data_IF_872762617966
#
_entry.id   IF_872762617966
#
_cell.length_a   1.000
_cell.length_b   1.000
_cell.length_c   1.000
_cell.angle_alpha   90.00
_cell.angle_beta   90.00
_cell.angle_gamma   90.00
#
_symmetry.space_group_name_H-M   'P 1'
#
loop_
_entity.id
_entity.type
_entity.pdbx_description
1 polymer ?
#
# COMPACT_ATOMS: atom_id res chain seq x y z
N UNK A 1 -18.48 -13.56 20.44
CA UNK A 1 -19.19 -12.67 19.09
C UNK A 1 -18.21 -12.95 18.43
N UNK A 2 -18.60 -13.60 16.94
CA UNK A 2 -17.74 -13.45 15.89
C UNK A 2 -18.15 -11.66 14.96
N UNK A 3 -17.45 -10.91 15.04
CA UNK A 3 -18.04 -9.51 14.60
C UNK A 3 -17.50 -9.63 13.37
N UNK A 4 -18.65 -8.40 12.59
CA UNK A 4 -18.46 -8.21 10.92
C UNK A 4 -16.36 -8.21 10.76
N UNK A 5 -15.93 -7.92 11.64
CA UNK A 5 -14.22 -7.97 11.29
C UNK A 5 -13.51 -8.91 11.36
N UNK A 6 -14.49 -10.25 12.25
CA UNK A 6 -14.13 -11.76 12.14
C UNK A 6 -14.57 -12.04 10.69
N UNK A 7 -15.25 -11.53 9.87
CA UNK A 7 -15.85 -12.30 8.67
C UNK A 7 -14.38 -11.87 7.71
N UNK A 8 -14.05 -10.07 7.74
CA UNK A 8 -13.53 -9.77 6.93
C UNK A 8 -11.86 -10.44 7.14
N UNK A 9 -11.84 -10.71 8.39
CA UNK A 9 -10.12 -11.02 8.55
C UNK A 9 -10.18 -12.27 7.87
N UNK A 10 -10.95 -13.34 7.91
CA UNK A 10 -11.39 -14.86 7.41
C UNK A 10 -11.53 -14.36 5.89
N UNK A 11 -12.14 -13.52 5.10
CA UNK A 11 -11.87 -12.97 3.98
C UNK A 11 -10.07 -12.61 3.48
N UNK A 12 -9.78 -11.95 3.94
CA UNK A 12 -8.23 -11.50 4.11
C UNK A 12 -7.64 -12.96 3.75
N UNK A 13 -7.91 -13.80 4.15
CA UNK A 13 -6.59 -15.08 4.11
C UNK A 13 -7.46 -16.09 3.15
N UNK A 14 -7.90 -15.28 2.44
CA UNK A 14 -7.97 -15.74 0.73
C UNK A 14 -7.41 -15.16 -0.12
N UNK A 15 -6.26 -14.10 0.17
CA UNK A 15 -5.51 -13.61 -0.92
C UNK A 15 -4.52 -14.46 -1.74
N UNK A 16 -4.19 -14.23 -2.59
CA UNK A 16 -3.30 -15.10 -3.36
C UNK A 16 -3.60 -16.96 -3.40
N UNK A 17 -4.92 -16.82 -3.08
CA UNK A 17 -5.61 -18.11 -3.67
C UNK A 17 -6.73 -18.06 -4.59
N UNK A 18 -6.88 -19.50 -5.48
CA UNK A 18 -7.91 -19.54 -5.90
C UNK A 18 -9.18 -20.53 -5.47
N UNK A 19 -10.54 -19.73 -5.42
CA UNK A 19 -11.64 -20.24 -4.41
C UNK A 19 -12.64 -20.39 -5.06
N UNK A 20 -13.59 -21.35 -4.64
CA UNK A 20 -14.82 -21.37 -5.00
C UNK A 20 -15.85 -20.13 -4.52
N UNK A 21 -16.67 -19.79 -5.11
CA UNK A 21 -17.43 -18.74 -4.43
C UNK A 21 -18.47 -19.13 -3.12
N UNK A 22 -18.99 -20.89 -3.51
CA UNK A 22 -19.24 -21.70 -2.60
C UNK A 22 -18.38 -21.50 -0.83
N UNK A 23 -17.12 -21.28 -1.17
CA UNK A 23 -16.44 -21.23 -0.05
C UNK A 23 -16.54 -19.81 0.84
N UNK A 24 -16.38 -18.70 0.15
CA UNK A 24 -16.93 -17.27 0.02
C UNK A 24 -18.37 -17.42 0.92
N UNK A 25 -19.31 -17.87 0.46
CA UNK A 25 -20.53 -17.98 0.75
C UNK A 25 -20.84 -18.60 2.08
N UNK A 26 -20.09 -20.03 2.47
CA UNK A 26 -20.10 -20.66 3.77
C UNK A 26 -19.19 -20.07 5.05
N UNK A 27 -18.06 -18.96 4.37
CA UNK A 27 -17.49 -18.16 5.34
C UNK A 27 -18.18 -17.15 5.75
N UNK A 28 -18.80 -16.49 5.03
CA UNK A 28 -19.83 -15.46 4.80
C UNK A 28 -20.92 -15.79 6.33
N UNK A 29 -21.74 -16.43 5.79
CA UNK A 29 -22.84 -17.37 6.85
C UNK A 29 -22.30 -18.19 7.84
N UNK A 30 -21.14 -18.60 7.98
CA UNK A 30 -20.57 -19.63 9.14
C UNK A 30 -20.47 -18.35 10.36
N UNK A 31 -20.43 -17.34 10.32
CA UNK A 31 -20.72 -16.31 11.65
C UNK A 31 -21.72 -16.33 12.30
N UNK A 32 -22.15 -17.08 13.16
CA UNK A 32 -23.36 -17.05 14.42
C UNK A 32 -23.90 -16.32 14.73
N UNK A 33 -23.33 -15.09 14.50
CA UNK A 33 -23.82 -13.83 15.09
C UNK A 33 -24.44 -12.78 14.59
N UNK A 34 -25.08 -13.39 12.91
CA UNK A 34 -25.68 -11.95 12.50
C UNK A 34 -26.88 -11.67 13.29
N UNK A 35 -27.06 -10.40 13.20
CA UNK A 35 -28.17 -9.55 13.75
C UNK A 35 -29.52 -9.92 13.19
N UNK A 36 -30.38 -9.65 13.18
CA UNK A 36 -31.67 -9.95 12.26
C UNK A 36 -31.50 -9.48 11.33
N UNK A 37 -31.16 -7.84 11.03
CA UNK A 37 -31.08 -6.91 9.82
C UNK A 37 -30.41 -8.05 8.67
N UNK A 38 -29.11 -8.34 9.26
CA UNK A 38 -27.88 -8.89 7.89
C UNK A 38 -28.91 -10.19 7.49
N UNK A 39 -29.13 -11.01 8.86
CA UNK A 39 -29.91 -12.35 8.24
C UNK A 39 -31.09 -11.97 7.14
N UNK A 40 -31.99 -11.06 7.27
CA UNK A 40 -32.80 -10.25 6.40
C UNK A 40 -32.35 -9.78 5.00
N UNK A 41 -31.30 -9.67 5.37
CA UNK A 41 -30.51 -8.89 3.69
C UNK A 41 -29.70 -10.05 2.99
N UNK A 42 -29.37 -11.07 3.51
CA UNK A 42 -29.06 -12.59 2.72
C UNK A 42 -30.01 -13.79 2.86
N UNK A 43 -31.51 -12.91 2.93
CA UNK A 43 -32.29 -14.19 2.96
C UNK A 43 -32.42 -14.41 1.75
N UNK A 44 -32.69 -16.15 1.36
CA UNK A 44 -33.03 -16.32 -0.15
C UNK A 44 -34.15 -15.43 -0.84
N UNK A 45 -33.69 -15.44 -2.59
CA UNK A 45 -34.52 -14.41 -3.28
C UNK A 45 -35.40 -15.57 -4.53
N UNK A 46 -36.20 -15.00 -4.80
CA UNK A 46 -36.45 -16.04 -6.21
C UNK A 46 -35.99 -15.67 -6.98
N UNK A 47 -35.58 -16.33 -8.22
CA UNK A 47 -34.65 -16.07 -9.22
C UNK A 47 -34.98 -14.66 -9.71
N UNK A 48 -34.58 -14.11 -9.89
CA UNK A 48 -35.01 -12.72 -11.08
C UNK A 48 -34.93 -12.82 -12.17
N UNK A 49 -34.06 -13.82 -12.90
CA UNK A 49 -33.56 -14.19 -14.02
C UNK A 49 -34.24 -15.18 -14.97
N UNK A 50 -35.70 -15.82 -14.42
CA UNK A 50 -36.26 -16.71 -14.89
C UNK A 50 -36.13 -16.75 -16.61
N UNK A 51 -36.00 -17.56 -17.34
CA UNK A 51 -35.99 -17.56 -18.54
C UNK A 51 -35.55 -16.84 -19.99
N UNK A 52 -33.78 -16.18 -19.44
CA UNK A 52 -33.29 -15.51 -20.02
C UNK A 52 -32.28 -16.57 -20.60
N UNK A 53 -31.29 -16.50 -21.16
CA UNK A 53 -30.18 -17.38 -21.53
C UNK A 53 -28.60 -17.13 -21.76
N UNK A 54 -27.87 -17.43 -21.67
CA UNK A 54 -26.21 -16.76 -21.16
C UNK A 54 -26.55 -16.55 -19.44
N UNK A 55 -26.24 -17.79 -19.34
CA UNK A 55 -26.24 -17.99 -16.92
C UNK A 55 -25.26 -18.79 -16.54
N UNK A 56 -24.78 -18.61 -15.63
CA UNK A 56 -23.76 -18.93 -14.85
C UNK A 56 -24.44 -19.51 -13.08
N UNK A 57 -24.34 -20.37 -12.83
CA UNK A 57 -24.41 -20.77 -11.57
C UNK A 57 -23.53 -19.88 -10.44
N UNK A 58 -23.82 -18.90 -9.89
CA UNK A 58 -22.47 -18.05 -9.04
C UNK A 58 -22.03 -19.07 -7.95
N UNK A 59 -22.49 -20.36 -7.64
CA UNK A 59 -21.93 -20.93 -6.92
C UNK A 59 -20.86 -22.21 -7.14
N UNK A 60 -20.90 -22.21 -7.91
CA UNK A 60 -20.06 -23.32 -9.07
C UNK A 60 -19.26 -22.55 -9.50
N UNK A 61 -18.79 -20.97 -9.39
CA UNK A 61 -17.58 -20.08 -9.92
C UNK A 61 -16.77 -20.25 -8.99
N UNK A 62 -15.59 -20.12 -9.86
CA UNK A 62 -14.45 -19.45 -9.23
C UNK A 62 -13.79 -18.05 -9.29
N UNK A 63 -12.94 -18.25 -8.15
CA UNK A 63 -12.25 -16.36 -7.83
C UNK A 63 -10.77 -16.85 -7.69
N UNK A 64 -9.98 -16.15 -8.47
CA UNK A 64 -8.96 -15.95 -8.36
C UNK A 64 -8.13 -14.30 -7.39
N UNK A 65 -7.79 -14.83 -6.36
CA UNK A 65 -7.36 -13.75 -5.78
C UNK A 65 -5.86 -13.09 -6.17
N UNK A 66 -4.82 -14.08 -6.39
CA UNK A 66 -3.65 -14.21 -7.40
C UNK A 66 -3.60 -12.29 -7.58
N UNK A 67 -4.79 -12.14 -8.86
CA UNK A 67 -4.88 -10.80 -9.32
C UNK A 67 -5.73 -10.13 -9.23
N UNK A 68 -7.03 -10.12 -8.39
CA UNK A 68 -8.28 -9.58 -8.40
C UNK A 68 -8.63 -8.90 -6.86
N UNK A 69 -8.48 -8.50 -6.76
CA UNK A 69 -9.31 -7.20 -5.16
C UNK A 69 -9.73 -8.22 -3.83
N UNK A 70 -9.80 -7.83 -2.78
CA UNK A 70 -9.98 -8.21 -1.55
C UNK A 70 -11.67 -8.04 -1.41
N UNK A 71 -12.33 -9.32 -1.49
CA UNK A 71 -13.65 -9.02 -1.16
C UNK A 71 -13.92 -8.00 0.53
N UNK A 72 -14.44 -7.17 0.34
CA UNK A 72 -14.64 -6.31 1.52
C UNK A 72 -16.76 -6.47 1.60
N UNK A 73 -16.39 -7.40 3.03
CA UNK A 73 -17.71 -8.15 3.85
C UNK A 73 -18.16 -6.52 3.66
N UNK A 74 -18.29 -5.45 4.43
CA UNK A 74 -19.17 -4.32 4.38
C UNK A 74 -19.57 -3.39 3.65
N UNK A 75 -18.91 -3.75 2.10
CA UNK A 75 -18.75 -3.29 0.93
C UNK A 75 -20.28 -4.32 0.18
N UNK A 76 -20.37 -5.35 0.60
CA UNK A 76 -21.41 -6.18 -0.14
C UNK A 76 -22.56 -5.93 0.80
N UNK A 77 -22.32 -5.85 1.96
CA UNK A 77 -23.81 -5.29 2.83
C UNK A 77 -24.19 -3.60 2.53
N UNK A 78 -23.20 -3.09 2.24
CA UNK A 78 -23.94 -1.65 2.61
C UNK A 78 -24.67 -1.65 0.97
N UNK A 79 -24.05 -2.74 -0.45
CA UNK A 79 -25.02 -2.40 -1.38
C UNK A 79 -26.42 -3.30 -0.99
N UNK A 80 -26.36 -4.26 -0.75
CA UNK A 80 -27.95 -4.96 -0.38
C UNK A 80 -28.52 -3.68 0.39
N UNK A 81 -28.08 -3.47 1.64
CA UNK A 81 -28.46 -2.61 2.04
C UNK A 81 -29.44 -1.17 1.59
N UNK A 82 -28.91 -0.64 0.78
CA UNK A 82 -29.11 0.34 -0.45
C UNK A 82 -30.37 -0.26 -1.46
N UNK A 83 -30.33 -1.34 -1.56
CA UNK A 83 -31.33 -2.24 -2.70
C UNK A 83 -32.45 -2.67 -1.50
N UNK A 84 -32.66 -2.58 -0.44
CA UNK A 84 -33.40 -3.27 0.61
C UNK A 84 -33.31 -4.56 0.73
N UNK A 85 -32.44 -5.06 0.72
CA UNK A 85 -32.37 -6.73 0.66
C UNK A 85 -32.18 -7.34 -0.65
N UNK A 86 -33.06 -6.79 -1.64
CA UNK A 86 -32.98 -7.62 -3.09
C UNK A 86 -31.66 -7.42 -3.75
N UNK A 87 -31.63 -8.25 -4.62
CA UNK A 87 -30.51 -8.81 -5.27
C UNK A 87 -31.42 -7.93 -6.79
N UNK A 88 -30.92 -6.83 -7.49
CA UNK A 88 -32.08 -6.50 -8.40
C UNK A 88 -31.04 -6.59 -10.07
N UNK A 89 -31.68 -6.91 -10.83
CA UNK A 89 -31.40 -7.14 -12.32
C UNK A 89 -30.33 -6.13 -12.80
N UNK A 90 -31.01 -5.08 -12.75
CA UNK A 90 -31.28 -3.79 -13.64
C UNK A 90 -29.33 -2.94 -13.31
N UNK A 91 -29.85 -3.30 -11.70
CA UNK A 91 -28.14 -2.99 -11.13
C UNK A 91 -26.80 -3.58 -11.49
N UNK A 92 -27.16 -5.04 -11.24
CA UNK A 92 -26.13 -6.02 -11.29
C UNK A 92 -25.49 -6.11 -12.70
N UNK A 93 -25.88 -5.71 -13.71
CA UNK A 93 -25.85 -6.57 -15.17
C UNK A 93 -24.93 -7.76 -15.43
N UNK A 94 -23.84 -8.00 -16.09
CA UNK A 94 -23.42 -9.44 -16.52
C UNK A 94 -21.94 -9.16 -15.64
N UNK A 95 -21.58 -10.61 -15.04
CA UNK A 95 -20.29 -10.84 -14.61
C UNK A 95 -19.37 -11.31 -16.11
N UNK A 96 -18.32 -11.49 -15.86
CA UNK A 96 -17.42 -11.83 -17.13
C UNK A 96 -17.16 -12.90 -16.20
N UNK A 97 -16.68 -14.13 -17.17
CA UNK A 97 -16.09 -15.28 -16.74
C UNK A 97 -15.35 -15.63 -17.93
N UNK A 98 -14.08 -16.44 -16.97
CA UNK A 98 -13.82 -17.00 -18.25
C UNK A 98 -13.33 -18.85 -17.48
N UNK A 99 -13.55 -19.30 -18.67
CA UNK A 99 -13.02 -21.22 -18.06
C UNK A 99 -11.93 -21.26 -19.02
N UNK A 100 -10.86 -21.88 -17.88
CA UNK A 100 -9.76 -22.41 -17.97
C UNK A 100 -9.51 -23.98 -18.68
N UNK A 101 -8.17 -24.17 -18.78
CA UNK A 101 -8.02 -25.77 -19.68
C UNK A 101 -7.97 -26.84 -18.53
N UNK A 102 -8.71 -26.38 -17.06
CA UNK A 102 -8.33 -27.46 -16.17
C UNK A 102 -10.73 -27.68 -16.46
N UNK A 103 -10.94 -26.67 -16.69
CA UNK A 103 -12.25 -26.99 -17.26
C UNK A 103 -13.47 -25.59 -16.27
N UNK A 104 -12.34 -25.38 -15.21
CA UNK A 104 -12.93 -24.19 -14.48
C UNK A 104 -13.76 -23.00 -14.72
N UNK A 105 -14.67 -22.52 -14.06
CA UNK A 105 -15.15 -21.28 -14.68
C UNK A 105 -15.03 -20.58 -13.70
N UNK A 106 -13.56 -18.88 -14.14
CA UNK A 106 -13.38 -18.04 -13.15
C UNK A 106 -13.87 -17.27 -13.50
N UNK A 107 -14.56 -16.13 -12.53
CA UNK A 107 -15.17 -15.06 -12.37
C UNK A 107 -14.22 -14.10 -12.26
N UNK A 108 -13.63 -13.01 -13.50
CA UNK A 108 -12.43 -12.12 -13.61
C UNK A 108 -12.80 -11.09 -13.55
N UNK A 109 -14.70 -10.22 -13.82
CA UNK A 109 -14.85 -9.27 -13.61
C UNK A 109 -16.27 -9.09 -13.24
N UNK A 110 -16.99 -8.88 -11.71
CA UNK A 110 -18.11 -8.64 -11.51
C UNK A 110 -18.01 -9.86 -10.11
N UNK A 111 -17.31 -9.99 -9.11
CA UNK A 111 -16.93 -10.64 -8.25
C UNK A 111 -18.17 -10.71 -6.94
N UNK A 112 -17.88 -9.40 -6.74
CA UNK A 112 -19.43 -8.95 -5.52
C UNK A 112 -20.27 -8.80 -6.23
N UNK A 113 -21.07 -8.83 -7.27
CA UNK A 113 -22.03 -9.23 -8.14
C UNK A 113 -22.64 -11.10 -8.21
N UNK A 114 -21.83 -11.59 -8.82
CA UNK A 114 -21.42 -12.92 -8.19
C UNK A 114 -21.46 -13.81 -6.50
N UNK A 115 -20.80 -12.92 -5.52
CA UNK A 115 -21.06 -13.29 -4.19
C UNK A 115 -22.43 -12.95 -3.17
N UNK A 116 -22.80 -11.63 -4.06
CA UNK A 116 -24.49 -11.17 -3.69
C UNK A 116 -25.70 -12.19 -4.26
N UNK A 117 -25.15 -12.18 -4.96
CA UNK A 117 -26.65 -13.61 -5.96
C UNK A 117 -26.11 -14.95 -5.19
N UNK A 118 -25.07 -15.49 -5.03
CA UNK A 118 -24.69 -17.00 -4.62
C UNK A 118 -25.27 -16.83 -2.93
N UNK A 119 -25.20 -15.48 -2.01
CA UNK A 119 -25.73 -15.74 -0.80
C UNK A 119 -26.99 -15.60 -0.98
N UNK A 120 -27.72 -14.65 -1.93
CA UNK A 120 -29.47 -14.51 -1.66
C UNK A 120 -29.95 -16.01 -2.38
N UNK A 121 -29.04 -16.95 -2.65
CA UNK A 121 -29.78 -18.08 -3.22
C UNK A 121 -30.15 -18.19 -4.53
N UNK A 122 -29.33 -17.09 -5.91
CA UNK A 122 -30.23 -16.89 -7.25
C UNK A 122 -28.85 -17.99 -7.80
N UNK A 123 -29.89 -19.21 -8.28
CA UNK A 123 -29.17 -20.09 -8.97
C UNK A 123 -28.57 -20.07 -10.68
N UNK A 124 -28.84 -18.80 -10.88
CA UNK A 124 -28.26 -18.63 -12.30
C UNK A 124 -28.63 -16.95 -12.50
N UNK A 125 -27.21 -16.52 -12.66
CA UNK A 125 -26.90 -15.08 -13.39
C UNK A 125 -26.48 -14.90 -14.41
N UNK A 126 -26.47 -13.64 -15.13
CA UNK A 126 -25.78 -13.12 -16.50
C UNK A 126 -24.47 -13.55 -16.76
N UNK A 127 -23.87 -14.04 -17.84
CA UNK A 127 -22.35 -14.29 -17.68
C UNK A 127 -22.03 -14.01 -19.17
N UNK A 128 -20.69 -13.18 -19.37
CA UNK A 128 -20.08 -12.85 -20.78
C UNK A 128 -19.03 -14.35 -20.30
N UNK A 129 -18.76 -15.28 -21.23
CA UNK A 129 -18.01 -16.30 -21.20
C UNK A 129 -16.30 -15.81 -22.40
N UNK A 130 -15.80 -16.22 -21.75
CA UNK A 130 -14.23 -16.37 -22.61
C UNK A 130 -13.68 -17.96 -22.67
N UNK A 131 -13.08 -18.14 -23.46
CA UNK A 131 -12.61 -19.21 -23.39
C UNK A 131 -11.28 -19.65 -23.42
N UNK A 132 -10.08 -19.75 -23.08
CA UNK A 132 -8.75 -19.60 -22.82
C UNK A 132 -7.88 -20.78 -24.18
N UNK A 133 -7.03 -20.24 -24.71
CA UNK A 133 -6.71 -20.95 -26.15
C UNK A 133 -5.40 -21.92 -24.96
N UNK A 134 -5.16 -23.37 -25.86
CA UNK A 134 -3.86 -23.86 -25.17
C UNK A 134 -2.92 -23.39 -24.92
N UNK A 135 -2.28 -21.70 -25.44
CA UNK A 135 -1.20 -21.56 -25.30
C UNK A 135 -1.13 -20.61 -24.19
N UNK A 136 -2.72 -19.82 -23.86
CA UNK A 136 -2.42 -18.57 -23.05
C UNK A 136 -2.08 -19.07 -21.65
N UNK A 137 -0.87 -17.87 -21.33
CA UNK A 137 -1.33 -17.82 -19.28
C UNK A 137 -2.07 -17.52 -19.52
N UNK A 138 -3.67 -18.28 -19.01
CA UNK A 138 -4.68 -17.50 -18.49
C UNK A 138 -4.98 -17.14 -17.36
N UNK A 139 -3.90 -17.08 -16.36
CA UNK A 139 -3.88 -16.00 -15.17
C UNK A 139 -3.44 -14.49 -16.10
N UNK A 140 -2.63 -14.75 -16.21
CA UNK A 140 -2.18 -13.60 -17.01
C UNK A 140 -2.80 -12.46 -18.19
N UNK A 141 -3.52 -13.24 -18.69
CA UNK A 141 -4.81 -12.74 -19.80
C UNK A 141 -6.06 -12.19 -19.22
N UNK A 142 -6.37 -13.24 -17.91
CA UNK A 142 -6.98 -12.37 -17.47
C UNK A 142 -6.77 -11.24 -16.13
N UNK A 143 -5.67 -11.22 -15.84
CA UNK A 143 -5.39 -10.19 -14.97
C UNK A 143 -5.17 -8.91 -15.64
N UNK A 144 -4.55 -9.06 -16.95
CA UNK A 144 -4.57 -7.54 -18.05
C UNK A 144 -5.96 -7.44 -18.58
N UNK A 145 -6.92 -8.37 -18.33
CA UNK A 145 -8.50 -7.52 -18.58
C UNK A 145 -9.16 -7.23 -17.60
N UNK A 146 -9.13 -7.74 -16.56
CA UNK A 146 -8.91 -7.27 -14.80
C UNK A 146 -8.26 -5.79 -14.73
N UNK A 147 -6.87 -5.66 -15.24
CA UNK A 147 -6.51 -4.23 -14.88
C UNK A 147 -6.89 -3.09 -15.67
N UNK A 148 -7.30 -3.54 -17.00
CA UNK A 148 -7.67 -2.46 -17.93
C UNK A 148 -9.18 -2.17 -17.90
N UNK A 149 -9.72 -2.88 -17.60
CA UNK A 149 -11.07 -2.40 -17.11
C UNK A 149 -11.33 -2.16 -16.05
N UNK A 150 -10.76 -2.00 -15.22
CA UNK A 150 -11.20 -1.81 -13.77
C UNK A 150 -9.81 -0.37 -13.27
N UNK A 151 -8.82 -0.52 -14.05
CA UNK A 151 -7.77 0.57 -13.92
C UNK A 151 -7.82 1.63 -14.66
N UNK A 152 -8.49 1.71 -16.09
CA UNK A 152 -8.25 2.68 -17.19
C UNK A 152 -9.82 3.18 -16.75
N UNK A 153 -10.97 2.20 -16.63
CA UNK A 153 -12.34 2.18 -16.91
C UNK A 153 -13.13 2.63 -16.00
N UNK A 154 -12.74 3.60 -15.43
CA UNK A 154 -13.59 4.70 -14.36
C UNK A 154 -14.40 4.56 -13.02
N UNK A 155 -13.44 3.26 -12.56
CA UNK A 155 -13.61 2.63 -11.25
C UNK A 155 -12.49 2.76 -10.59
N UNK A 156 -12.52 3.53 -9.49
CA UNK A 156 -11.57 3.68 -8.31
C UNK A 156 -11.11 2.72 -7.43
N UNK A 157 -9.77 1.98 -8.00
CA UNK A 157 -8.98 0.96 -7.70
C UNK A 157 -8.30 1.14 -6.66
N UNK A 158 -7.78 0.61 -5.55
CA UNK A 158 -6.41 1.12 -4.94
C UNK A 158 -5.28 0.92 -5.80
N UNK A 159 -4.07 1.73 -5.65
CA UNK A 159 -3.06 1.58 -6.12
C UNK A 159 -1.76 0.34 -6.28
N UNK A 160 -2.19 -0.22 -4.79
CA UNK A 160 -1.95 -1.47 -4.49
C UNK A 160 -2.52 -2.77 -5.51
N UNK A 161 -3.77 -2.81 -5.33
CA UNK A 161 -4.95 -3.94 -5.79
C UNK A 161 -4.54 -3.76 -7.65
N UNK A 162 -4.42 -2.32 -8.05
CA UNK A 162 -4.09 -2.29 -9.75
C UNK A 162 -2.54 -2.89 -10.10
N UNK A 163 -1.64 -2.62 -9.51
CA UNK A 163 -0.10 -2.83 -9.20
C UNK A 163 0.04 -4.52 -9.28
N UNK A 164 -0.95 -5.52 -8.56
CA UNK A 164 -0.99 -6.80 -7.87
C UNK A 164 -1.70 -7.27 -9.34
N UNK A 165 -2.39 -7.12 -9.71
CA UNK A 165 -3.01 -7.22 -11.46
C UNK A 165 -2.03 -7.24 -12.34
N UNK A 166 -1.29 -6.05 -12.45
CA UNK A 166 -0.40 -5.71 -13.60
C UNK A 166 0.85 -6.35 -13.27
N UNK A 167 1.41 -6.67 -11.59
CA UNK A 167 2.11 -7.63 -11.84
C UNK A 167 2.06 -9.63 -12.43
N UNK A 168 0.77 -9.85 -12.57
CA UNK A 168 0.46 -10.86 -12.65
C UNK A 168 0.35 -11.40 -13.93
N UNK A 169 0.21 -9.89 -14.68
CA UNK A 169 -0.43 -9.83 -16.25
C UNK A 169 1.10 -9.50 -16.92
N UNK A 170 2.22 -9.45 -16.08
CA UNK A 170 3.73 -9.25 -16.61
C UNK A 170 4.15 -10.26 -17.63
N UNK A 171 3.43 -10.86 -18.26
CA UNK A 171 3.70 -11.84 -19.51
C UNK A 171 3.45 -10.88 -21.12
N UNK A 172 2.46 -9.79 -20.33
CA UNK A 172 2.11 -9.01 -21.34
C UNK A 172 3.01 -7.76 -21.72
N UNK A 173 3.68 -7.04 -22.43
CA UNK A 173 4.71 -6.24 -23.20
C UNK A 173 4.26 -4.42 -22.04
N UNK A 174 2.77 -4.76 -21.41
CA UNK A 174 2.19 -3.44 -21.15
C UNK A 174 2.96 -3.12 -19.52
N UNK A 175 3.61 -4.11 -18.92
CA UNK A 175 3.65 -3.76 -17.72
C UNK A 175 5.08 -3.84 -16.65
N UNK A 176 6.10 -3.24 -17.51
CA UNK A 176 7.33 -3.25 -16.84
C UNK A 176 7.72 -2.26 -15.65
N UNK A 177 7.08 -1.71 -15.21
CA UNK A 177 7.04 -0.41 -14.45
C UNK A 177 6.24 -1.61 -13.14
N UNK A 178 5.38 -2.55 -13.54
CA UNK A 178 5.04 -3.27 -12.05
C UNK A 178 6.38 -4.32 -11.91
N UNK A 179 7.14 -4.81 -12.48
CA UNK A 179 8.08 -5.80 -12.55
C UNK A 179 9.35 -4.53 -11.41
N UNK A 180 9.62 -3.29 -12.06
CA UNK A 180 10.56 -2.48 -11.39
C UNK A 180 9.79 -2.17 -9.97
N UNK A 181 8.84 -2.07 -9.46
CA UNK A 181 8.36 -1.75 -7.96
C UNK A 181 8.64 -3.28 -7.33
N UNK A 182 8.11 -4.42 -8.08
CA UNK A 182 8.51 -5.44 -7.72
C UNK A 182 9.96 -6.06 -6.62
N UNK A 183 10.85 -5.78 -7.80
CA UNK A 183 12.05 -5.95 -7.65
C UNK A 183 12.75 -4.57 -6.64
N UNK A 184 11.95 -3.59 -6.53
CA UNK A 184 12.64 -2.63 -5.28
C UNK A 184 11.77 -3.41 -3.81
N UNK A 185 10.48 -3.61 -3.95
CA UNK A 185 10.01 -3.89 -2.89
C UNK A 185 10.62 -5.65 -2.48
N UNK A 186 10.89 -6.13 -3.55
CA UNK A 186 11.60 -8.15 -3.13
C UNK A 186 13.02 -7.07 -2.54
N UNK A 187 13.66 -6.53 -2.97
CA UNK A 187 15.48 -6.21 -2.36
C UNK A 187 14.55 -5.32 -1.00
N UNK A 188 13.84 -4.89 -0.75
CA UNK A 188 13.71 -3.76 0.37
C UNK A 188 12.72 -4.81 1.60
N UNK A 189 12.70 -5.97 1.27
CA UNK A 189 12.06 -7.40 2.17
C UNK A 189 10.24 -6.78 2.12
N UNK A 190 10.13 -6.65 1.67
CA UNK A 190 8.70 -5.89 1.88
C UNK A 190 7.31 -6.49 0.96
N UNK A 191 6.27 -7.03 1.60
CA UNK A 191 5.16 -7.21 0.60
C UNK A 191 3.87 -6.85 0.34
N UNK A 192 3.37 -6.37 -0.37
CA UNK A 192 1.96 -5.75 -0.61
C UNK A 192 1.37 -6.69 -1.08
N UNK A 193 0.13 -6.86 -0.17
CA UNK A 193 -1.31 -8.02 -0.34
C UNK A 193 -0.81 -9.59 -0.89
N UNK A 194 0.98 -9.96 0.00
CA UNK A 194 1.43 -11.61 -0.25
C UNK A 194 1.12 -11.47 -1.99
N UNK A 195 1.92 -10.57 -2.84
CA UNK A 195 1.99 -10.55 -4.12
C UNK A 195 3.22 -11.23 -4.41
N UNK A 196 4.59 -10.86 -3.48
CA UNK A 196 5.90 -11.74 -4.06
C UNK A 196 5.67 -12.74 -3.19
N UNK A 197 5.17 -13.29 -2.04
CA UNK A 197 4.99 -14.27 -1.53
C UNK A 197 6.63 -14.16 -0.32
N UNK A 198 7.34 -13.26 -0.47
CA UNK A 198 8.63 -13.18 0.52
C UNK A 198 8.85 -12.77 1.77
N UNK A 199 7.20 -12.77 2.39
CA UNK A 199 7.43 -13.20 3.81
C UNK A 199 7.69 -11.77 4.47
N UNK A 200 8.01 -10.68 3.83
CA UNK A 200 8.85 -9.53 4.35
C UNK A 200 7.36 -8.77 5.01
N UNK A 201 8.20 -7.25 5.05
CA UNK A 201 6.82 -6.57 5.99
C UNK A 201 6.18 -6.33 5.49
N UNK A 202 5.08 -5.93 6.21
CA UNK A 202 4.24 -5.06 5.59
C UNK A 202 3.98 -3.94 5.18
N UNK A 203 4.07 -3.63 4.04
CA UNK A 203 3.88 -2.18 3.34
C UNK A 203 2.37 -0.68 3.51
N UNK A 204 2.90 -0.10 3.92
CA UNK A 204 1.10 1.20 3.40
C UNK A 204 2.13 2.02 2.88
N UNK A 205 1.18 2.56 1.75
CA UNK A 205 1.77 4.33 1.24
C UNK A 205 2.47 3.70 -0.14
N UNK A 206 1.72 2.68 -0.38
CA UNK A 206 1.88 2.02 -2.53
C UNK A 206 2.02 3.38 -3.33
N UNK A 207 0.86 4.21 -3.12
CA UNK A 207 0.58 5.51 -4.04
C UNK A 207 1.93 6.35 -4.47
N UNK A 208 2.57 5.72 -3.11
CA UNK A 208 3.50 7.54 -3.21
C UNK A 208 4.83 6.53 -3.39
N UNK A 209 5.39 5.29 -3.42
CA UNK A 209 6.25 4.68 -3.81
C UNK A 209 6.15 4.59 -5.37
N UNK A 210 5.51 4.14 -5.54
CA UNK A 210 4.49 4.14 -7.48
C UNK A 210 4.97 5.77 -7.96
N UNK A 211 4.34 6.06 -7.07
CA UNK A 211 4.71 7.69 -7.72
C UNK A 211 6.42 8.36 -7.66
N UNK A 212 7.22 8.00 -6.57
CA UNK A 212 8.81 8.51 -6.70
C UNK A 212 9.31 7.43 -7.38
N UNK A 213 9.25 6.20 -7.60
CA UNK A 213 9.77 5.09 -8.44
C UNK A 213 9.92 5.28 -9.90
N UNK A 214 8.72 5.77 -10.22
CA UNK A 214 8.25 5.82 -11.80
C UNK A 214 8.21 7.05 -12.25
N UNK A 215 7.95 8.05 -12.13
CA UNK A 215 7.53 9.23 -12.37
C UNK A 215 8.78 10.18 -12.43
N UNK A 216 9.01 11.64 -13.42
CA UNK A 216 10.31 12.06 -14.00
C UNK A 216 10.85 13.22 -13.04
N UNK A 217 10.28 12.97 -11.74
CA UNK A 217 10.85 13.93 -10.47
C UNK A 217 11.31 13.25 -9.37
N UNK A 218 11.46 12.19 -9.45
CA UNK A 218 12.63 11.10 -8.75
C UNK A 218 13.25 11.79 -7.75
N UNK A 219 12.91 12.12 -6.31
CA UNK A 219 13.88 12.45 -5.37
C UNK A 219 14.86 11.32 -4.55
N UNK A 220 14.36 10.24 -5.08
CA UNK A 220 14.91 9.43 -4.17
C UNK A 220 15.38 8.16 -5.82
N UNK A 221 16.76 7.78 -4.87
CA UNK A 221 17.05 5.90 -6.10
C UNK A 221 16.86 4.99 -6.20
N UNK A 222 16.76 3.87 -6.37
CA UNK A 222 16.45 2.81 -5.36
C UNK A 222 17.10 2.20 -4.64
N UNK A 223 18.37 2.06 -4.51
CA UNK A 223 19.09 2.23 -3.81
C UNK A 223 19.24 3.18 -2.15
N UNK A 224 18.43 4.12 -2.91
CA UNK A 224 18.59 4.71 -1.23
C UNK A 224 17.11 4.49 -0.55
N UNK A 225 16.09 3.89 -1.42
CA UNK A 225 14.90 3.22 -0.99
C UNK A 225 15.12 1.83 0.16
N UNK A 226 16.43 0.99 -0.71
CA UNK A 226 16.62 -0.63 -0.30
C UNK A 226 17.11 -0.28 1.06
N UNK A 227 18.35 0.74 1.54
CA UNK A 227 18.84 1.01 2.45
C UNK A 227 18.03 1.70 3.69
N UNK A 228 16.91 2.38 3.11
CA UNK A 228 15.95 2.90 3.94
C UNK A 228 15.41 1.90 4.72
N UNK A 229 14.79 1.05 4.03
CA UNK A 229 13.89 0.13 4.02
C UNK A 229 14.52 -0.95 5.46
N UNK A 230 16.03 -1.53 4.69
CA UNK A 230 16.82 -2.24 5.81
C UNK A 230 16.52 -1.44 7.07
N UNK A 231 17.62 -0.17 7.02
CA UNK A 231 17.38 0.70 8.54
C UNK A 231 16.13 0.65 9.02
N UNK A 232 14.82 1.22 8.64
CA UNK A 232 13.91 0.78 9.28
C UNK A 232 13.47 -0.31 9.87
N UNK A 233 13.66 -1.47 9.08
CA UNK A 233 13.69 -2.89 9.59
C UNK A 233 14.62 -3.24 10.29
N UNK A 234 15.58 -2.89 11.02
CA UNK A 234 16.61 -3.20 11.90
C UNK A 234 16.32 -2.13 13.27
N UNK A 235 15.98 -0.91 13.33
CA UNK A 235 15.68 -0.03 13.98
C UNK A 235 14.54 -0.25 14.71
N UNK A 236 13.46 -0.65 13.98
CA UNK A 236 11.96 -0.61 14.64
C UNK A 236 11.62 -2.51 14.12
N UNK A 237 12.38 -3.16 14.88
CA UNK A 237 12.21 -4.82 14.91
C UNK A 237 11.15 -5.67 15.41
N UNK A 238 10.48 -4.66 16.16
CA UNK A 238 8.95 -5.37 16.51
C UNK A 238 7.89 -4.98 16.31
N UNK A 239 7.83 -3.64 15.14
CA UNK A 239 6.74 -2.96 14.34
C UNK A 239 7.04 -3.71 12.99
N UNK A 240 6.62 -4.91 12.56
CA UNK A 240 6.57 -5.62 11.52
C UNK A 240 5.52 -5.01 10.10
N UNK A 241 5.46 -3.44 10.35
CA UNK A 241 5.06 -2.99 9.03
C UNK A 241 6.00 -1.64 9.00
N UNK A 242 5.86 -1.50 7.50
CA UNK A 242 6.61 0.24 7.03
C UNK A 242 5.59 0.99 6.86
N UNK A 243 5.74 2.31 6.84
CA UNK A 243 5.13 3.19 6.73
C UNK A 243 5.70 3.97 5.20
N UNK A 244 5.36 3.82 3.98
CA UNK A 244 5.52 4.49 2.97
C UNK A 244 6.18 5.94 3.10
N UNK A 245 5.78 6.96 3.82
CA UNK A 245 6.12 8.05 4.09
C UNK A 245 7.48 8.41 4.79
N UNK A 246 7.67 7.06 5.76
CA UNK A 246 9.08 7.13 6.42
C UNK A 246 10.29 6.61 5.97
N UNK A 247 9.52 5.60 4.89
CA UNK A 247 10.59 4.62 3.96
C UNK A 247 11.31 5.69 3.03
N UNK A 248 10.29 6.53 2.13
CA UNK A 248 11.04 7.86 1.20
C UNK A 248 11.28 8.76 1.87
N UNK A 249 10.96 8.95 3.21
CA UNK A 249 11.65 10.22 3.87
C UNK A 249 12.86 10.01 4.48
N UNK A 250 13.16 9.22 4.86
CA UNK A 250 14.65 8.21 5.40
C UNK A 250 15.32 8.19 4.24
N UNK A 251 14.81 7.73 3.00
CA UNK A 251 15.97 7.48 1.31
C UNK A 251 16.29 8.88 1.07
N UNK A 252 14.84 9.81 0.86
CA UNK A 252 15.51 11.12 0.57
C UNK A 252 16.38 12.23 1.77
N UNK A 253 16.28 11.53 3.20
CA UNK A 253 16.98 12.01 4.05
C UNK A 253 18.38 11.80 3.74
N UNK A 254 18.66 10.52 3.55
CA UNK A 254 20.14 9.82 3.27
C UNK A 254 20.55 10.12 2.15
N UNK A 255 20.31 10.33 0.97
CA UNK A 255 20.86 10.97 -0.53
C UNK A 255 20.63 12.40 -0.31
N UNK A 256 20.11 13.39 0.45
CA UNK A 256 20.21 14.83 0.50
C UNK A 256 21.64 15.01 1.86
N UNK A 257 21.40 14.24 2.73
CA UNK A 257 22.50 14.06 3.95
C UNK A 257 24.25 14.24 3.04
N UNK A 258 23.94 12.83 2.30
CA UNK A 258 25.61 12.60 1.67
C UNK A 258 26.34 13.79 0.70
N UNK A 259 25.26 14.67 0.25
CA UNK A 259 25.54 15.56 -0.55
C UNK A 259 25.43 17.29 0.47
N UNK A 260 25.56 17.06 1.81
CA UNK A 260 25.49 18.62 2.73
C UNK A 260 26.48 18.53 2.94
N UNK A 261 27.71 18.26 3.00
CA UNK A 261 28.96 18.78 3.12
C UNK A 261 29.17 19.43 1.82
N UNK A 262 29.11 19.16 0.54
CA UNK A 262 29.66 19.90 -0.81
C UNK A 262 28.41 20.75 -1.06
N UNK A 263 27.02 20.95 -0.82
CA UNK A 263 26.81 22.03 -0.63
C UNK A 263 26.76 23.29 0.23
N UNK A 264 27.25 22.80 1.60
CA UNK A 264 27.79 23.42 2.61
C UNK A 264 29.40 24.44 1.92
N UNK A 265 29.97 24.03 1.80
CA UNK A 265 31.47 24.31 0.71
C UNK A 265 31.23 24.74 -0.17
N UNK A 266 30.15 24.65 -0.90
CA UNK A 266 29.65 25.69 -2.17
C UNK A 266 29.08 27.19 -2.04
N UNK A 267 28.15 26.81 -0.86
CA UNK A 267 26.76 27.91 -0.31
C UNK A 267 26.77 28.64 0.91
N UNK A 268 28.32 28.56 1.09
CA UNK A 268 29.08 29.06 2.64
C UNK A 268 28.40 30.77 3.08
N UNK A 269 27.48 31.17 2.27
CA UNK A 269 26.62 32.23 2.56
C UNK A 269 25.63 32.76 3.28
N UNK A 270 24.57 31.60 3.54
CA UNK A 270 23.21 31.57 3.87
C UNK A 270 23.62 31.72 5.39
N UNK A 271 24.25 30.68 6.13
CA UNK A 271 23.85 30.23 7.38
C UNK A 271 25.56 30.42 8.04
N UNK A 272 25.42 31.15 8.82
CA UNK A 272 27.42 31.52 9.54
C UNK A 272 27.42 30.64 10.54
N UNK A 273 28.17 29.39 10.20
CA UNK A 273 27.82 28.56 10.77
C UNK A 273 29.81 28.20 11.02
N UNK A 274 30.15 27.79 12.10
CA UNK A 274 31.87 27.52 11.61
C UNK A 274 31.79 26.27 11.47
N UNK A 275 33.01 26.18 10.63
CA UNK A 275 33.16 24.64 9.38
C UNK A 275 33.35 23.70 10.15
N UNK A 276 34.39 23.87 11.38
CA UNK A 276 34.72 22.73 12.30
C UNK A 276 33.92 22.21 13.14
N UNK A 277 32.99 23.02 13.65
CA UNK A 277 31.31 22.61 13.82
C UNK A 277 30.59 21.77 12.94
N UNK A 278 30.40 22.63 11.90
CA UNK A 278 29.62 21.80 10.67
C UNK A 278 30.39 20.53 10.64
N UNK A 279 31.74 20.00 9.89
CA UNK A 279 32.18 19.22 9.56
C UNK A 279 31.88 17.68 10.95
N UNK A 280 31.89 18.15 12.08
CA UNK A 280 31.69 17.32 13.39
C UNK A 280 29.95 16.97 12.95
N UNK A 281 28.93 17.45 12.37
CA UNK A 281 27.82 17.00 12.03
C UNK A 281 27.91 15.72 10.73
N UNK A 282 28.74 15.64 10.27
CA UNK A 282 28.74 14.57 8.91
C UNK A 282 28.73 13.30 9.67
N UNK A 283 27.27 12.86 9.57
CA UNK A 283 27.59 11.45 10.22
C UNK A 283 27.71 10.68 9.19
N UNK A 284 28.39 9.20 9.51
CA UNK A 284 28.28 7.92 8.50
C UNK A 284 26.71 7.75 8.85
N UNK A 285 26.47 6.39 7.57
CA UNK A 285 25.24 6.08 7.60
C UNK A 285 25.07 5.13 9.18
N UNK A 286 26.21 4.80 9.16
CA UNK A 286 25.89 3.49 10.88
C UNK A 286 25.85 4.59 11.70
N UNK A 287 26.07 5.87 12.29
CA UNK A 287 25.64 6.48 12.88
C UNK A 287 24.28 7.10 13.21
N UNK A 288 24.24 7.34 11.74
CA UNK A 288 22.51 7.94 11.53
C UNK A 288 21.66 6.42 12.05
N UNK A 289 22.17 5.01 11.80
CA UNK A 289 21.28 4.06 12.71
C UNK A 289 21.46 4.02 13.89
N UNK A 290 22.67 4.58 14.31
CA UNK A 290 22.80 4.18 16.02
C UNK A 290 21.84 5.26 16.31
N UNK A 291 22.01 6.37 16.17
CA UNK A 291 20.88 7.76 16.58
C UNK A 291 19.12 7.50 16.53
N UNK A 292 18.96 6.81 15.07
CA UNK A 292 17.71 6.15 15.25
C UNK A 292 17.32 5.13 16.11
N UNK A 293 18.05 3.77 16.43
CA UNK A 293 18.15 2.93 17.58
C UNK A 293 17.63 3.78 18.93
N UNK A 294 18.48 4.61 18.87
CA UNK A 294 18.68 5.05 20.47
C UNK A 294 17.15 5.90 20.89
N UNK A 295 16.78 6.43 19.37
CA UNK A 295 15.81 7.25 19.41
C UNK A 295 14.21 6.69 19.48
N UNK A 296 13.99 5.45 18.80
CA UNK A 296 13.23 4.44 18.81
C UNK A 296 13.13 3.91 20.76
N UNK A 297 14.43 3.79 21.19
CA UNK A 297 14.48 2.77 22.47
C UNK A 297 14.21 3.63 23.50
N UNK A 298 14.48 5.16 23.44
CA UNK A 298 13.73 6.25 24.04
C UNK A 298 11.34 6.36 24.01
N UNK A 299 11.23 5.67 23.79
CA UNK A 299 10.01 5.50 22.94
C UNK A 299 9.74 5.89 21.79
N UNK A 300 10.75 6.49 20.37
CA UNK A 300 10.31 6.89 19.38
C UNK A 300 9.22 5.99 18.51
N UNK A 301 8.60 6.58 17.47
CA UNK A 301 8.05 5.84 17.02
C UNK A 301 7.81 6.15 15.31
N UNK A 302 7.42 5.55 14.19
CA UNK A 302 7.30 5.53 12.72
C UNK A 302 6.19 6.61 12.58
N UNK A 303 5.36 6.75 13.47
CA UNK A 303 4.23 8.25 13.39
C UNK A 303 5.25 9.32 13.64
N UNK A 304 5.69 9.04 14.66
CA UNK A 304 6.09 10.50 15.28
C UNK A 304 7.31 10.93 14.25
N UNK A 305 8.09 10.29 13.38
CA UNK A 305 8.99 10.96 12.34
C UNK A 305 7.77 11.39 11.21
N UNK A 306 6.47 10.81 11.03
CA UNK A 306 5.74 11.36 10.23
C UNK A 306 5.08 12.31 10.42
N UNK A 307 4.96 13.06 11.46
CA UNK A 307 3.97 13.93 12.14
C UNK A 307 5.00 15.08 12.98
N UNK A 308 5.08 16.41 12.49
CA UNK A 308 3.80 17.01 11.54
C UNK A 308 4.41 16.49 10.03
N UNK A 309 3.43 16.86 9.32
CA UNK A 309 3.56 16.94 7.66
C UNK A 309 2.95 17.90 6.48
N UNK A 310 3.50 18.34 5.79
CA UNK A 310 2.90 19.28 4.58
C UNK A 310 2.67 18.50 3.61
N UNK A 311 0.94 19.12 3.24
CA UNK A 311 0.72 17.89 1.95
C UNK A 311 0.89 17.90 1.07
N UNK A 312 1.79 19.43 0.35
CA UNK A 312 2.82 19.25 -0.70
C UNK A 312 4.42 18.91 -0.55
N UNK A 313 4.94 18.56 0.47
CA UNK A 313 6.30 18.01 0.65
C UNK A 313 6.57 16.94 1.78
N UNK A 314 5.80 16.25 1.58
CA UNK A 314 5.70 15.27 2.54
C UNK A 314 7.04 14.24 3.33
N UNK A 315 7.30 14.19 1.96
CA UNK A 315 8.91 13.83 2.25
C UNK A 315 10.19 14.73 2.90
N UNK A 316 10.07 15.74 1.96
CA UNK A 316 11.02 16.99 2.77
C UNK A 316 10.25 17.23 4.32
N UNK A 317 9.22 17.07 5.03
CA UNK A 317 8.73 17.03 5.98
C UNK A 317 9.56 15.92 6.76
N UNK A 318 8.93 14.86 6.67
CA UNK A 318 9.57 13.44 6.70
C UNK A 318 10.93 13.76 7.19
N UNK A 319 11.97 14.12 5.95
CA UNK A 319 13.40 14.13 6.13
C UNK A 319 14.27 15.28 7.49
N UNK A 320 12.95 15.73 7.28
CA UNK A 320 13.59 16.96 8.40
C UNK A 320 13.31 16.39 9.65
N UNK A 321 12.13 15.87 9.85
CA UNK A 321 11.67 15.09 11.22
C UNK A 321 12.41 14.77 11.77
N UNK A 322 13.05 13.52 10.87
CA UNK A 322 14.54 12.89 10.96
C UNK A 322 15.27 13.12 11.74
N UNK A 323 15.83 14.47 10.53
CA UNK A 323 16.99 15.39 11.43
C UNK A 323 16.54 16.33 12.62
N UNK A 324 15.65 16.61 12.96
CA UNK A 324 15.22 17.68 14.17
C UNK A 324 15.02 16.41 15.17
N UNK A 325 14.48 15.38 15.04
CA UNK A 325 14.42 14.59 16.51
C UNK A 325 15.22 13.24 16.27
N UNK A 326 15.78 13.13 15.91
CA UNK A 326 17.39 12.25 15.68
C UNK A 326 18.60 12.90 15.68
N UNK A 327 18.70 13.71 14.97
CA UNK A 327 20.27 14.10 14.74
C UNK A 327 20.45 14.99 15.64
N UNK A 328 19.70 16.37 14.87
CA UNK A 328 20.15 17.48 16.02
C UNK A 328 20.11 17.54 17.71
N UNK A 329 19.11 16.50 18.42
CA UNK A 329 19.59 16.77 19.50
C UNK A 329 20.64 16.09 20.23
N UNK A 330 21.29 15.04 19.34
CA UNK A 330 22.70 15.18 19.89
C UNK A 330 24.09 15.70 19.81
N UNK A 331 23.63 17.02 18.75
CA UNK A 331 24.66 18.21 18.93
C UNK A 331 23.92 19.46 19.17
N UNK A 332 23.14 19.09 20.42
CA UNK A 332 22.71 20.50 21.11
C UNK A 332 23.46 20.34 22.36
N UNK A 333 24.15 21.72 22.86
CA UNK A 333 24.62 21.93 24.67
C UNK A 333 23.93 21.11 25.39
N UNK A 334 24.04 20.39 26.23
CA UNK A 334 23.42 19.57 27.23
C UNK A 334 23.96 19.76 28.41
N UNK A 335 23.74 19.04 29.91
CA UNK A 335 24.83 18.74 30.84
C UNK A 335 25.50 17.62 30.88
N UNK A 336 25.04 16.59 29.60
CA UNK A 336 26.21 15.50 29.32
C UNK A 336 26.99 15.93 27.91
N UNK A 337 26.52 17.11 27.33
CA UNK A 337 27.74 17.57 25.76
C UNK A 337 27.71 18.84 26.00
N UNK A 338 28.60 19.28 26.87
CA UNK A 338 29.12 20.51 27.77
C UNK A 338 29.91 21.56 26.53
N UNK A 339 30.47 20.66 25.53
CA UNK A 339 30.93 21.08 23.72
C UNK A 339 29.88 21.34 23.14
N UNK A 340 28.74 21.11 23.05
CA UNK A 340 27.46 21.43 22.03
C UNK A 340 27.61 22.39 21.17
N UNK A 341 26.25 22.59 20.51
CA UNK A 341 25.88 23.51 19.66
C UNK A 341 25.46 24.54 20.42
N UNK A 342 25.33 25.85 20.47
CA UNK A 342 24.90 26.69 21.18
C UNK A 342 22.94 26.39 19.95
N UNK A 343 21.81 26.79 21.74
CA UNK A 343 20.56 27.18 20.72
C UNK A 343 20.68 27.93 19.30
N UNK A 344 21.16 28.95 19.41
CA UNK A 344 21.25 29.91 18.08
C UNK A 344 21.94 29.18 17.07
N UNK A 345 23.30 28.26 17.37
CA UNK A 345 23.89 27.82 16.24
C UNK A 345 23.28 26.43 15.71
N UNK A 346 22.14 25.64 16.85
CA UNK A 346 20.86 24.67 16.27
C UNK A 346 19.85 24.88 15.41
N UNK A 347 19.72 26.21 15.88
CA UNK A 347 18.53 26.75 15.23
C UNK A 347 18.64 27.31 13.54
N UNK A 348 20.39 27.59 13.73
CA UNK A 348 21.09 28.14 11.89
C UNK A 348 21.01 26.74 11.51
N UNK A 349 21.43 26.15 11.79
CA UNK A 349 21.81 24.26 11.04
C UNK A 349 20.18 23.92 10.63
N UNK A 350 19.09 23.76 12.02
CA UNK A 350 17.83 23.59 11.78
C UNK A 350 17.28 24.08 10.51
N UNK A 351 17.71 25.54 10.04
CA UNK A 351 17.18 26.14 9.01
C UNK A 351 17.89 25.74 7.62
N UNK A 352 19.27 25.82 7.79
CA UNK A 352 20.37 25.17 6.69
C UNK A 352 19.54 23.71 6.06
N UNK A 353 19.46 22.77 7.40
CA UNK A 353 19.24 21.16 6.40
C UNK A 353 17.88 21.29 6.36
N UNK A 354 17.09 22.23 6.75
CA UNK A 354 15.52 22.70 6.08
C UNK A 354 15.61 23.22 4.70
N UNK A 355 16.43 24.09 4.40
CA UNK A 355 16.19 24.91 3.08
C UNK A 355 17.00 23.48 2.13
N UNK A 356 18.19 22.93 2.77
CA UNK A 356 18.55 22.02 1.43
C UNK A 356 17.72 20.52 1.06
N UNK A 357 16.84 20.03 2.04
CA UNK A 357 15.84 19.57 2.13
C UNK A 357 14.92 20.43 1.16
N UNK A 358 14.68 21.43 0.58
CA UNK A 358 13.54 21.84 -0.15
C UNK A 358 12.45 22.56 0.24
N UNK A 359 12.95 23.02 2.27
CA UNK A 359 11.51 23.81 3.08
C UNK A 359 12.17 25.00 2.62
N UNK A 360 11.13 25.82 2.80
CA UNK A 360 11.40 27.39 3.22
C UNK A 360 11.31 28.00 4.55
N UNK A 361 11.80 28.95 4.62
CA UNK A 361 11.64 29.44 6.38
C UNK A 361 10.42 29.04 6.75
N UNK A 362 9.08 29.58 6.20
CA UNK A 362 7.96 29.20 6.81
C UNK A 362 7.24 27.69 6.94
N UNK A 363 7.91 27.09 6.07
CA UNK A 363 7.61 25.29 5.73
C UNK A 363 8.15 25.44 7.29
N UNK A 364 9.18 25.83 8.00
CA UNK A 364 10.10 25.13 9.35
C UNK A 364 9.49 25.39 10.29
N UNK A 365 9.06 27.24 10.08
CA UNK A 365 7.91 27.33 11.42
C UNK A 365 6.69 26.94 11.68
N UNK A 366 5.58 25.89 10.43
CA UNK A 366 4.92 25.23 10.49
C UNK A 366 5.20 23.91 11.67
N UNK A 367 6.40 23.32 10.82
CA UNK A 367 6.51 21.82 11.27
C UNK A 367 7.75 22.03 12.46
N UNK A 368 7.66 23.02 13.44
CA UNK A 368 8.37 23.17 14.58
C UNK A 368 7.15 22.32 15.54
#
# INVERSE_FOLDING_TARGET
>A
MATKKTVEGKLKDLLGRQVQIKEIVNLIKSVSTFDKKTQQLISPQKNPYNGKDYKVDPMEQWADFKYQRETRYSTLLKQLERAKGVFAPALAGHIDVAVRKDGRSFVWDGLGRCIMAALRGIPAIPASEITHDALDDEQAVEAEYFSIKNGEGHVSMRAEELWKAQYVARGSLAYDNALIIAEVLDACNLDVLNVLGNKGWSFSGFSTIQTELLKGKKKVTHEEVIKSSLMIQEVFDTDRSIRGHLLLGLAYFLGAYESLEEDYLKDNREVDLDEAAFSSLLLSESSIHTLLTDWVDAKGTQLGLTSPTLSNKVLESVAFNIFRKVVLPNYVVSIERPDGLSLLEAKKLSIFVGIRLGLTKEDLFELE
#
